data_IF_037650278283
#
_entry.id   IF_037650278283
#
_cell.length_a   1.000
_cell.length_b   1.000
_cell.length_c   1.000
_cell.angle_alpha   90.00
_cell.angle_beta   90.00
_cell.angle_gamma   90.00
#
_symmetry.space_group_name_H-M   'P 1'
#
loop_
_entity.id
_entity.type
_entity.pdbx_description
1 polymer ?
#
# COMPACT_ATOMS: atom_id res chain seq x y z
N UNK A 1 -16.42 -11.92 8.96
CA UNK A 1 -16.43 -12.78 10.19
C UNK A 1 -16.73 -13.82 9.46
N UNK A 2 -17.99 -14.17 10.68
CA UNK A 2 -19.21 -15.11 10.59
C UNK A 2 -19.18 -15.77 9.22
N UNK A 3 -19.51 -14.52 8.37
CA UNK A 3 -20.17 -14.90 6.72
C UNK A 3 -19.06 -15.77 5.81
N UNK A 4 -17.97 -14.92 5.97
CA UNK A 4 -16.71 -15.59 5.77
C UNK A 4 -16.39 -16.85 5.85
N UNK A 5 -16.52 -17.37 6.96
CA UNK A 5 -16.09 -18.25 7.57
C UNK A 5 -17.11 -19.83 7.42
N UNK A 6 -18.44 -19.33 7.19
CA UNK A 6 -19.69 -20.41 6.52
C UNK A 6 -19.29 -20.40 4.96
N UNK A 7 -18.75 -19.19 4.52
CA UNK A 7 -18.43 -19.48 2.58
C UNK A 7 -17.15 -20.31 2.39
N UNK A 8 -16.38 -19.95 3.23
CA UNK A 8 -14.52 -20.80 3.46
C UNK A 8 -15.72 -22.30 3.91
N UNK A 9 -16.01 -22.93 4.42
CA UNK A 9 -16.28 -24.54 4.56
C UNK A 9 -17.55 -24.64 3.43
N UNK A 10 -18.21 -23.99 2.70
CA UNK A 10 -18.70 -24.01 1.64
C UNK A 10 -17.94 -24.56 0.82
N UNK A 11 -17.37 -24.11 0.20
CA UNK A 11 -15.77 -23.46 -1.00
C UNK A 11 -15.15 -24.94 -0.66
N UNK A 12 -14.95 -25.34 0.34
CA UNK A 12 -13.64 -26.71 0.52
C UNK A 12 -14.85 -27.42 -0.01
N UNK A 13 -16.13 -27.85 0.69
CA UNK A 13 -17.16 -28.96 0.71
C UNK A 13 -17.62 -29.02 -1.16
N UNK A 14 -17.39 -28.08 -1.78
CA UNK A 14 -17.49 -27.29 -3.29
C UNK A 14 -16.50 -28.11 -3.81
N UNK A 15 -15.43 -27.57 -3.69
CA UNK A 15 -14.36 -28.33 -4.30
C UNK A 15 -13.04 -29.13 -3.45
N UNK A 16 -13.33 -30.18 -3.43
CA UNK A 16 -13.19 -31.52 -2.07
C UNK A 16 -11.68 -32.21 -2.56
N UNK A 17 -11.46 -32.01 -4.09
CA UNK A 17 -10.01 -32.24 -4.97
C UNK A 17 -9.28 -31.33 -5.03
N UNK A 18 -9.57 -30.19 -4.57
CA UNK A 18 -8.44 -28.68 -4.63
C UNK A 18 -7.23 -29.35 -4.32
N UNK A 19 -5.89 -29.53 -4.78
CA UNK A 19 -4.80 -29.38 -4.32
C UNK A 19 -4.14 -28.15 -4.29
N UNK A 20 -4.02 -27.05 -3.22
CA UNK A 20 -3.01 -26.06 -3.24
C UNK A 20 -1.95 -26.46 -3.52
N UNK A 21 -1.43 -25.49 -4.49
CA UNK A 21 0.58 -25.61 -4.89
C UNK A 21 1.04 -23.92 -4.36
N UNK A 22 2.37 -24.02 -3.99
CA UNK A 22 2.92 -22.77 -4.46
C UNK A 22 3.52 -22.50 -5.28
N UNK A 23 3.50 -21.39 -5.46
CA UNK A 23 4.14 -21.09 -6.89
C UNK A 23 5.67 -20.55 -6.99
N UNK A 24 6.02 -20.53 -5.92
CA UNK A 24 7.50 -20.03 -5.28
C UNK A 24 7.80 -21.21 -4.20
N UNK A 25 9.65 -21.66 -4.65
CA UNK A 25 9.91 -22.70 -3.72
C UNK A 25 9.95 -22.09 -2.29
N UNK A 26 9.74 -22.99 -1.29
CA UNK A 26 10.16 -23.02 -0.02
C UNK A 26 11.37 -22.13 0.49
N UNK A 27 12.81 -22.62 -0.34
CA UNK A 27 13.82 -21.71 -0.26
C UNK A 27 13.75 -20.44 -0.56
N UNK A 28 12.92 -20.28 -1.50
CA UNK A 28 13.17 -18.29 -2.38
C UNK A 28 12.15 -17.74 -1.04
N UNK A 29 11.12 -18.41 -0.34
CA UNK A 29 10.28 -17.76 0.58
C UNK A 29 11.02 -17.60 1.55
N UNK A 30 11.42 -18.32 2.06
CA UNK A 30 12.59 -18.50 3.23
C UNK A 30 13.46 -17.02 3.17
N UNK A 31 14.11 -17.25 1.99
CA UNK A 31 15.47 -16.18 1.58
C UNK A 31 14.99 -14.89 1.64
N UNK A 32 13.73 -14.58 0.87
CA UNK A 32 13.03 -13.34 0.94
C UNK A 32 12.34 -12.52 2.29
N UNK A 33 11.78 -13.92 3.70
CA UNK A 33 11.61 -13.49 4.70
C UNK A 33 12.82 -12.80 5.32
N UNK A 34 13.71 -13.72 5.29
CA UNK A 34 14.92 -13.51 6.43
C UNK A 34 15.74 -12.40 5.72
N UNK A 35 15.94 -11.91 4.64
CA UNK A 35 16.95 -11.22 3.87
C UNK A 35 16.90 -10.11 4.73
N UNK A 36 16.21 -9.15 5.66
CA UNK A 36 16.75 -8.08 6.44
C UNK A 36 17.53 -8.71 7.21
N UNK A 37 17.34 -9.90 7.35
CA UNK A 37 18.57 -10.43 8.72
C UNK A 37 19.93 -10.50 7.92
N UNK A 38 19.80 -10.85 6.75
CA UNK A 38 21.02 -11.29 6.03
C UNK A 38 21.93 -10.18 5.47
N UNK A 39 20.76 -8.66 5.24
CA UNK A 39 21.23 -7.33 5.10
C UNK A 39 22.25 -6.64 6.18
N UNK A 40 21.51 -7.01 7.24
CA UNK A 40 22.14 -6.60 8.83
C UNK A 40 23.59 -7.52 9.01
N UNK A 41 23.49 -8.93 9.15
CA UNK A 41 24.65 -9.70 9.13
C UNK A 41 25.92 -9.41 8.04
N UNK A 42 25.65 -9.11 6.85
CA UNK A 42 26.72 -9.03 5.58
C UNK A 42 27.17 -7.41 6.11
N UNK A 43 26.52 -6.55 6.63
CA UNK A 43 27.00 -5.21 6.61
C UNK A 43 27.19 -4.43 7.79
N UNK A 44 27.06 -5.55 8.70
CA UNK A 44 26.79 -4.29 10.09
C UNK A 44 28.35 -3.66 10.48
N UNK A 45 29.58 -4.57 10.19
CA UNK A 45 30.45 -4.36 10.46
C UNK A 45 31.54 -2.85 9.75
N UNK A 46 30.36 -2.36 8.58
CA UNK A 46 31.34 -1.39 7.80
C UNK A 46 31.29 -0.12 8.62
N UNK A 47 30.51 0.03 9.49
CA UNK A 47 30.13 1.45 10.30
C UNK A 47 30.65 0.94 11.82
N UNK A 48 31.20 1.64 12.94
CA UNK A 48 30.85 1.48 14.31
C UNK A 48 29.98 1.86 14.96
N UNK A 49 28.93 2.62 14.22
CA UNK A 49 27.55 2.56 14.67
C UNK A 49 26.71 1.76 14.16
N UNK A 50 25.79 0.71 14.28
CA UNK A 50 25.10 -0.20 13.44
C UNK A 50 23.69 0.60 13.03
N UNK A 51 23.29 1.91 14.29
CA UNK A 51 22.15 2.28 13.44
C UNK A 51 22.86 3.28 12.27
N UNK A 52 23.75 3.97 11.92
CA UNK A 52 24.62 4.56 10.82
C UNK A 52 24.96 3.59 10.14
N UNK A 53 24.56 3.52 8.55
CA UNK A 53 25.32 1.95 8.01
C UNK A 53 24.77 2.54 6.07
N UNK A 54 25.42 3.05 5.18
CA UNK A 54 25.25 3.41 3.61
C UNK A 54 24.50 1.95 3.07
N UNK A 55 24.82 0.69 3.88
CA UNK A 55 24.71 -0.37 2.89
C UNK A 55 22.93 -0.94 3.29
N UNK A 56 22.40 -0.13 4.30
CA UNK A 56 21.17 -0.95 4.38
C UNK A 56 20.00 0.37 5.28
N UNK A 57 19.19 0.50 5.58
CA UNK A 57 18.32 1.08 5.73
C UNK A 57 17.43 0.62 7.44
N UNK A 58 17.48 1.65 8.63
CA UNK A 58 16.57 0.64 9.91
C UNK A 58 15.18 0.65 9.24
N UNK A 59 14.08 -0.28 10.06
CA UNK A 59 12.97 -0.15 10.21
C UNK A 59 12.36 1.66 10.64
N UNK A 60 12.74 1.90 11.57
CA UNK A 60 12.89 2.98 11.78
C UNK A 60 13.04 4.28 11.07
N UNK A 61 14.15 4.41 10.12
CA UNK A 61 14.66 5.18 9.05
C UNK A 61 13.66 5.54 8.11
N UNK A 62 13.16 4.23 7.70
CA UNK A 62 12.51 4.04 6.80
C UNK A 62 10.90 4.52 6.63
N UNK A 63 10.32 3.80 8.30
CA UNK A 63 8.85 4.31 8.32
C UNK A 63 8.73 5.94 8.51
N UNK A 64 9.44 6.68 9.27
CA UNK A 64 9.80 8.14 8.25
C UNK A 64 10.34 8.81 7.55
N UNK A 65 10.71 8.11 6.35
CA UNK A 65 10.28 8.84 5.28
C UNK A 65 9.22 8.55 4.12
N UNK A 66 9.11 7.24 4.46
CA UNK A 66 6.77 6.77 4.18
C UNK A 66 6.75 7.98 5.09
N UNK A 67 6.40 8.16 5.97
CA UNK A 67 5.37 9.03 6.82
C UNK A 67 5.09 10.61 5.80
N UNK A 68 6.51 10.86 6.04
CA UNK A 68 7.17 12.19 5.56
C UNK A 68 6.27 12.41 3.90
N UNK A 69 6.72 11.51 3.34
CA UNK A 69 6.26 11.24 1.77
C UNK A 69 4.82 10.97 1.41
N UNK A 70 4.28 10.28 2.69
CA UNK A 70 2.56 10.56 2.50
C UNK A 70 1.99 12.00 2.95
N UNK A 71 2.16 12.28 3.97
CA UNK A 71 2.33 13.55 4.63
C UNK A 71 1.95 14.69 3.55
N UNK A 72 3.02 15.00 3.43
CA UNK A 72 3.87 16.07 2.63
C UNK A 72 2.92 15.88 0.81
N UNK A 73 3.09 14.63 0.59
CA UNK A 73 2.59 14.94 -0.72
C UNK A 73 1.01 14.30 -1.00
N UNK A 74 0.54 13.37 -0.18
CA UNK A 74 -0.34 12.61 -0.59
C UNK A 74 -1.43 13.15 0.42
N UNK A 75 -1.75 14.37 0.80
CA UNK A 75 -3.11 14.90 1.37
C UNK A 75 -2.90 14.68 3.02
N UNK A 76 -1.75 14.60 3.58
CA UNK A 76 -1.34 14.36 4.93
C UNK A 76 -1.13 15.89 5.72
N UNK A 77 -1.38 16.08 7.07
CA UNK A 77 -2.04 17.06 7.70
C UNK A 77 -0.92 18.35 7.52
N UNK A 78 0.14 17.98 6.96
CA UNK A 78 0.97 19.50 6.69
C UNK A 78 0.24 20.33 5.53
N UNK A 79 -0.17 19.50 4.67
CA UNK A 79 -0.87 20.24 3.91
C UNK A 79 -2.99 20.46 3.88
N UNK A 80 -2.82 20.63 5.03
CA UNK A 80 -3.98 20.83 5.73
C UNK A 80 -5.23 19.61 4.59
N UNK A 81 -4.57 18.74 4.72
CA UNK A 81 -5.68 17.45 3.41
C UNK A 81 -6.05 17.66 2.54
N UNK A 82 -4.62 18.54 1.40
CA UNK A 82 -4.85 19.19 0.09
C UNK A 82 -3.66 18.51 -0.59
N UNK A 83 -3.74 17.83 -2.10
CA UNK A 83 -2.95 17.01 -2.76
C UNK A 83 -3.50 18.39 -4.43
N UNK A 84 -2.81 17.87 -5.45
CA UNK A 84 -2.78 17.81 -6.97
C UNK A 84 -1.87 16.40 -7.69
N UNK A 85 -2.34 16.66 -9.06
CA UNK A 85 -2.02 15.74 -10.05
C UNK A 85 0.46 15.69 -9.83
N UNK A 86 0.19 16.89 -9.50
CA UNK A 86 1.96 17.31 -9.42
C UNK A 86 2.17 16.46 -8.21
N UNK A 87 1.59 16.91 -6.96
CA UNK A 87 2.27 16.04 -5.70
C UNK A 87 2.16 14.74 -5.68
N UNK A 88 1.59 14.08 -6.70
CA UNK A 88 0.98 12.79 -6.69
C UNK A 88 1.77 12.30 -7.40
N UNK A 89 2.07 12.54 -8.45
CA UNK A 89 3.48 12.09 -9.54
C UNK A 89 4.65 12.22 -8.54
N UNK A 90 5.36 13.40 -7.80
CA UNK A 90 6.48 13.62 -6.92
C UNK A 90 6.16 12.56 -5.64
N UNK A 91 4.92 11.92 -5.31
CA UNK A 91 4.83 11.00 -4.21
C UNK A 91 5.05 9.62 -4.96
N UNK A 92 4.59 9.16 -6.18
CA UNK A 92 5.30 8.72 -6.99
C UNK A 92 6.34 8.19 -6.65
N UNK A 93 7.37 9.07 -7.85
CA UNK A 93 8.74 8.90 -8.01
C UNK A 93 9.43 8.79 -6.37
N UNK A 94 8.78 9.46 -5.68
CA UNK A 94 9.38 8.82 -3.91
C UNK A 94 9.37 7.75 -3.61
N UNK A 95 7.88 7.00 -3.67
CA UNK A 95 7.39 5.33 -3.23
C UNK A 95 8.32 4.70 -3.98
N UNK A 96 9.15 4.71 -5.25
CA UNK A 96 9.65 4.18 -5.88
C UNK A 96 10.86 3.51 -5.39
N UNK A 97 11.65 4.95 -5.49
CA UNK A 97 13.14 5.01 -4.88
C UNK A 97 12.97 4.08 -3.46
N UNK A 98 11.73 4.56 -2.57
CA UNK A 98 11.81 3.82 -1.06
C UNK A 98 11.26 2.27 -1.19
N UNK A 99 10.57 1.96 -2.40
CA UNK A 99 10.75 0.19 -2.43
C UNK A 99 12.03 -0.03 -2.81
N UNK A 100 13.02 0.33 -3.73
CA UNK A 100 13.99 0.31 -3.84
C UNK A 100 15.11 0.31 -2.46
N UNK A 101 14.85 1.07 -1.78
CA UNK A 101 15.76 1.28 -0.49
C UNK A 101 15.35 -0.13 0.36
N UNK A 102 13.46 -0.23 0.54
CA UNK A 102 13.43 -1.52 1.61
C UNK A 102 13.62 -2.75 1.04
N UNK A 103 14.13 -3.02 -0.17
CA UNK A 103 15.41 -4.23 -0.08
C UNK A 103 16.43 -4.47 0.72
N UNK A 104 16.98 -3.17 1.07
CA UNK A 104 17.62 -3.08 1.50
C UNK A 104 17.49 -2.92 3.33
N UNK A 105 16.42 -2.81 3.67
CA UNK A 105 16.20 -3.05 5.08
C UNK A 105 16.89 -4.00 5.67
N UNK A 106 17.33 -3.34 7.27
CA UNK A 106 17.89 -4.31 7.85
C UNK A 106 16.91 -5.17 9.27
N UNK A 107 17.32 -6.24 9.85
CA UNK A 107 16.69 -6.32 11.09
C UNK A 107 17.50 -7.05 12.18
N UNK A 108 18.12 -6.56 12.93
CA UNK A 108 19.23 -7.26 14.15
C UNK A 108 18.38 -8.12 15.02
N UNK A 109 17.28 -8.34 14.93
CA UNK A 109 16.52 -9.21 16.13
C UNK A 109 14.96 -9.63 15.49
N UNK A 110 14.05 -10.46 15.65
CA UNK A 110 13.02 -10.81 15.35
C UNK A 110 11.97 -9.79 15.47
N UNK A 111 12.49 -8.89 16.31
CA UNK A 111 10.71 -7.58 16.73
C UNK A 111 11.31 -6.84 15.28
N UNK A 112 12.54 -6.68 15.01
CA UNK A 112 13.08 -5.83 14.27
C UNK A 112 12.49 -6.33 12.41
N UNK A 113 12.72 -7.42 12.55
CA UNK A 113 12.24 -8.64 11.44
C UNK A 113 10.75 -8.10 11.45
N UNK A 114 10.12 -8.25 11.89
CA UNK A 114 8.93 -7.87 12.23
C UNK A 114 8.24 -6.08 11.71
N UNK A 115 8.80 -5.63 11.92
CA UNK A 115 8.99 -3.94 11.63
C UNK A 115 9.22 -3.82 10.31
N UNK A 116 10.87 -4.35 9.88
CA UNK A 116 10.71 -4.52 8.18
C UNK A 116 9.27 -4.86 7.42
N UNK A 117 8.83 -5.85 7.64
CA UNK A 117 7.78 -6.65 7.04
C UNK A 117 6.04 -5.69 6.95
N UNK A 118 5.97 -5.36 8.36
CA UNK A 118 4.98 -4.14 8.09
C UNK A 118 5.36 -3.39 7.80
N UNK A 119 6.45 -2.99 7.68
CA UNK A 119 6.83 -0.95 7.04
C UNK A 119 6.16 -1.74 5.65
N UNK A 120 7.20 -3.03 4.78
CA UNK A 120 6.71 -3.19 3.17
C UNK A 120 5.45 -2.89 3.16
N UNK A 121 4.74 -3.81 4.10
CA UNK A 121 3.09 -3.86 4.17
C UNK A 121 2.58 -2.20 4.51
N UNK A 122 3.20 -1.61 4.52
CA UNK A 122 2.53 -0.12 5.05
C UNK A 122 2.55 0.36 3.73
N UNK A 123 4.15 0.31 2.75
CA UNK A 123 4.55 0.97 1.58
C UNK A 123 3.55 0.44 0.56
N UNK A 124 3.19 -0.72 0.41
CA UNK A 124 2.56 -1.21 -0.36
C UNK A 124 0.97 -0.21 -0.26
N UNK A 125 0.32 -0.78 0.95
CA UNK A 125 -0.81 0.23 1.10
C UNK A 125 -0.48 1.43 0.35
N UNK A 126 0.29 2.54 0.96
CA UNK A 126 0.32 3.65 0.44
C UNK A 126 0.17 3.88 -0.81
N UNK A 127 1.23 3.51 -1.77
CA UNK A 127 1.00 3.43 -2.96
C UNK A 127 -0.04 3.13 -3.47
N UNK A 128 -1.18 2.24 -3.21
CA UNK A 128 -2.01 1.38 -3.50
C UNK A 128 -3.41 2.92 -3.24
N UNK A 129 -3.42 3.62 -2.17
CA UNK A 129 -4.46 4.57 -1.33
C UNK A 129 -4.07 5.86 -2.26
N UNK A 130 -2.30 5.85 -2.82
CA UNK A 130 -2.24 7.66 -3.64
C UNK A 130 -2.42 6.85 -5.15
N UNK A 131 -2.21 6.08 -6.05
CA UNK A 131 -2.90 5.38 -6.76
C UNK A 131 -4.76 5.59 -7.37
N UNK A 132 -5.38 5.47 -6.17
CA UNK A 132 -7.02 5.81 -6.32
C UNK A 132 -7.21 7.22 -6.03
N UNK A 133 -6.32 7.73 -5.27
CA UNK A 133 -6.56 9.44 -5.25
C UNK A 133 -6.11 9.92 -6.75
N UNK A 134 -4.80 9.52 -7.36
CA UNK A 134 -4.63 10.02 -8.54
C UNK A 134 -5.59 9.75 -9.95
N UNK A 135 -5.85 8.64 -9.58
CA UNK A 135 -6.93 8.03 -10.38
C UNK A 135 -8.22 8.93 -10.44
N UNK A 136 -8.42 9.23 -9.49
CA UNK A 136 -9.78 9.94 -9.11
C UNK A 136 -9.79 11.32 -8.80
N UNK A 137 -10.55 11.91 -10.34
CA UNK A 137 -10.20 13.65 -11.02
C UNK A 137 -11.45 13.89 -10.08
N UNK A 138 -11.47 14.29 -8.61
CA UNK A 138 -12.47 14.84 -8.11
C UNK A 138 -12.17 14.98 -6.86
N UNK A 139 -12.59 15.58 -6.02
CA UNK A 139 -12.90 15.57 -4.62
C UNK A 139 -14.39 15.05 -3.93
N UNK A 140 -14.51 14.26 -3.81
CA UNK A 140 -15.89 13.34 -3.55
C UNK A 140 -15.96 13.39 -2.16
N UNK A 141 -14.95 13.73 -1.26
CA UNK A 141 -14.93 13.60 0.45
C UNK A 141 -14.14 14.60 1.10
N UNK A 142 -14.48 15.70 0.53
CA UNK A 142 -14.02 17.22 1.19
C UNK A 142 -14.08 17.06 2.60
N UNK A 143 -13.05 17.34 3.37
CA UNK A 143 -12.63 17.34 4.66
C UNK A 143 -11.85 16.14 5.23
N UNK A 144 -11.81 14.85 4.23
CA UNK A 144 -11.11 13.86 4.50
C UNK A 144 -9.80 14.53 3.34
N UNK A 145 -9.86 14.64 2.49
CA UNK A 145 -8.65 15.01 1.44
C UNK A 145 -9.28 15.85 0.44
N UNK A 146 -8.80 16.81 -0.35
CA UNK A 146 -8.97 17.64 -1.32
C UNK A 146 -8.03 17.48 -2.71
N UNK A 147 -8.71 17.21 -3.85
CA UNK A 147 -7.81 17.10 -4.92
C UNK A 147 -7.82 18.73 -5.33
N UNK A 148 -6.91 19.66 -5.04
CA UNK A 148 -6.91 21.54 -5.86
C UNK A 148 -6.97 21.40 -7.23
N UNK A 149 -6.19 20.52 -8.20
CA UNK A 149 -6.65 20.33 -9.69
C UNK A 149 -8.24 19.95 -9.82
N UNK A 150 -8.89 19.33 -9.01
CA UNK A 150 -10.15 18.88 -8.86
C UNK A 150 -11.13 18.64 -8.06
N UNK A 151 -11.27 20.05 -7.70
CA UNK A 151 -11.48 20.42 -6.44
C UNK A 151 -13.58 20.53 -6.14
N UNK A 152 -13.96 19.74 -7.29
CA UNK A 152 -15.45 19.60 -6.85
C UNK A 152 -16.08 17.80 -7.09
N UNK A 153 -16.94 18.04 -6.43
CA UNK A 153 -17.43 16.77 -6.65
C UNK A 153 -18.69 16.52 -8.21
N UNK A 154 -17.91 15.53 -8.62
CA UNK A 154 -18.69 15.01 -9.90
C UNK A 154 -19.43 13.91 -9.85
N UNK A 155 -20.82 13.68 -9.99
CA UNK A 155 -21.47 12.89 -9.77
C UNK A 155 -21.73 12.53 -11.46
N UNK A 156 -21.49 13.13 -12.02
CA UNK A 156 -21.85 12.69 -14.12
C UNK A 156 -20.34 11.46 -14.20
N UNK A 157 -19.62 11.95 -13.72
CA UNK A 157 -17.92 11.10 -14.28
C UNK A 157 -17.64 10.22 -13.11
N UNK A 158 -18.15 10.30 -11.58
CA UNK A 158 -16.93 9.74 -11.07
C UNK A 158 -18.39 9.25 -10.10
N UNK A 159 -19.25 9.28 -9.67
CA UNK A 159 -20.55 8.16 -9.40
C UNK A 159 -20.15 7.20 -9.26
N UNK A 160 -18.77 6.06 -9.02
CA UNK A 160 -18.65 4.78 -9.32
C UNK A 160 -17.70 4.98 -7.75
N UNK A 161 -17.17 3.56 -7.79
CA UNK A 161 -16.20 2.67 -7.13
C UNK A 161 -15.01 2.89 -7.85
N UNK A 162 -14.00 3.55 -7.16
CA UNK A 162 -12.56 2.85 -7.58
C UNK A 162 -12.14 2.09 -7.44
N UNK A 163 -11.66 0.87 -8.21
CA UNK A 163 -11.32 -0.30 -7.73
C UNK A 163 -9.70 -0.21 -8.39
N UNK A 164 -8.77 -1.39 -8.06
CA UNK A 164 -7.75 -1.27 -8.58
C UNK A 164 -7.11 -3.02 -8.65
N UNK A 165 -6.28 -3.25 -9.52
CA UNK A 165 -5.92 -4.77 -9.49
C UNK A 165 -4.16 -4.38 -9.40
N UNK A 166 -3.48 -5.23 -8.63
CA UNK A 166 -2.01 -5.16 -8.03
C UNK A 166 -1.15 -6.18 -9.02
N UNK A 167 -0.49 -6.00 -10.15
CA UNK A 167 0.29 -7.46 -10.72
C UNK A 167 1.82 -7.42 -10.53
N UNK A 168 2.01 -8.70 -9.34
CA UNK A 168 2.55 -9.10 -9.06
C UNK A 168 3.93 -9.14 -9.72
N UNK A 169 3.87 -9.44 -10.55
CA UNK A 169 4.88 -9.66 -12.08
C UNK A 169 5.73 -8.63 -12.82
N UNK A 170 4.66 -7.42 -12.98
CA UNK A 170 5.40 -6.32 -13.79
C UNK A 170 4.76 -5.40 -12.04
N UNK A 171 4.93 -5.93 -11.58
CA UNK A 171 4.67 -4.27 -10.26
C UNK A 171 3.39 -3.46 -10.20
N UNK A 172 2.68 -3.19 -11.88
CA UNK A 172 2.01 -2.34 -11.68
C UNK A 172 0.53 -2.65 -11.23
N UNK A 173 -0.43 -0.95 -11.21
CA UNK A 173 -1.53 -1.03 -10.58
C UNK A 173 -2.38 -0.92 -11.77
N UNK A 174 -2.94 -1.17 -11.75
CA UNK A 174 -4.44 -0.91 -12.90
C UNK A 174 -6.05 -0.44 -11.62
N UNK A 175 -6.19 0.53 -11.80
CA UNK A 175 -7.08 1.22 -11.42
C UNK A 175 -8.06 1.34 -12.95
N UNK A 176 -9.77 1.44 -12.19
CA UNK A 176 -10.81 1.05 -12.86
C UNK A 176 -11.78 1.36 -12.33
N UNK A 177 -12.84 1.86 -12.93
CA UNK A 177 -14.17 2.73 -12.77
C UNK A 177 -15.42 1.59 -12.17
N UNK A 178 -15.40 0.90 -11.12
CA UNK A 178 -17.03 -0.14 -11.05
C UNK A 178 -18.12 1.13 -10.73
N UNK A 179 -19.00 0.73 -11.89
CA UNK A 179 -20.73 1.92 -11.55
C UNK A 179 -21.11 1.42 -9.97
N UNK A 180 -21.67 2.17 -9.59
CA UNK A 180 -22.48 2.47 -7.99
C UNK A 180 -24.01 1.80 -8.73
N UNK A 181 -24.75 1.27 -7.63
CA UNK A 181 -26.40 0.72 -8.18
C UNK A 181 -26.57 1.10 -6.53
N UNK A 182 -27.48 1.96 -6.82
CA UNK A 182 -28.39 1.97 -5.53
C UNK A 182 -29.31 0.84 -5.34
N UNK A 183 -29.07 0.16 -4.48
CA UNK A 183 -29.93 -1.47 -3.54
C UNK A 183 -31.04 -0.69 -2.98
N UNK A 184 -31.16 0.41 -2.83
CA UNK A 184 -32.30 1.02 -2.03
C UNK A 184 -32.53 2.07 -1.98
N UNK A 185 -34.10 2.13 -2.57
CA UNK A 185 -34.46 3.64 -3.37
C UNK A 185 -34.61 4.56 -1.92
N UNK A 186 -33.71 5.63 -2.63
CA UNK A 186 -33.26 6.81 -1.83
C UNK A 186 -34.55 7.58 -1.26
N UNK A 187 -35.85 8.07 -2.12
CA UNK A 187 -36.33 8.56 -1.93
C UNK A 187 -37.28 8.39 -0.62
N UNK A 188 -37.27 6.74 -0.42
CA UNK A 188 -38.05 6.56 0.40
C UNK A 188 -37.31 6.76 1.92
N UNK A 189 -35.86 6.91 2.08
CA UNK A 189 -35.03 7.25 2.92
C UNK A 189 -35.40 8.45 3.76
N UNK A 190 -35.33 9.88 2.96
CA UNK A 190 -35.34 10.95 3.11
C UNK A 190 -37.10 11.90 3.03
N UNK A 191 -37.97 11.17 3.71
CA UNK A 191 -39.01 12.05 3.82
C UNK A 191 -38.97 12.45 5.20
#
# INVERSE_FOLDING_TARGET
GRMCAKSMVKYCLDNPDLKPELADSVDDLVAEIYKPVRNFLEHKDYSTAIDINPNYITPKMLQFRLQKIMDEYVAGVATYYQTNGKMLEVAGEKLDMLKEDAEKMRAKDLHELLRAWENYHRIITAEAHMKHIEFREESRYPGFYYRADYNIVDEENWKCFVNSIYDRESKKWTCFKRKHVDLVDKTKLFK
#
